data_IF_752323446463
#
_entry.id   IF_752323446463
#
_cell.length_a   1.000
_cell.length_b   1.000
_cell.length_c   1.000
_cell.angle_alpha   90.00
_cell.angle_beta   90.00
_cell.angle_gamma   90.00
#
_symmetry.space_group_name_H-M   'P 1'
#
loop_
_entity.id
_entity.type
_entity.pdbx_description
1 polymer ?
#
# COMPACT_ATOMS: atom_id res chain seq x y z
N UNK A 1 -15.99 9.74 -4.60
CA UNK A 1 -15.93 9.26 -3.59
C UNK A 1 -14.22 9.50 -3.11
N UNK A 2 -13.73 9.64 -2.24
CA UNK A 2 -12.71 10.53 -1.63
C UNK A 2 -11.89 8.97 -1.40
N UNK A 3 -10.49 8.52 -1.84
CA UNK A 3 -9.87 7.07 -1.43
C UNK A 3 -9.60 6.99 -0.19
N UNK A 4 -9.09 8.35 0.01
CA UNK A 4 -8.66 8.38 1.61
C UNK A 4 -9.42 7.95 2.43
N UNK A 5 -10.53 8.63 2.46
CA UNK A 5 -11.48 8.55 3.66
C UNK A 5 -12.17 6.93 3.42
N UNK A 6 -11.89 6.34 2.08
CA UNK A 6 -12.40 5.03 2.08
C UNK A 6 -11.61 4.08 2.74
N UNK A 7 -10.02 3.93 2.85
CA UNK A 7 -9.10 3.40 3.25
C UNK A 7 -8.84 3.47 4.72
N UNK A 8 -9.68 4.79 4.99
CA UNK A 8 -9.28 5.21 6.51
C UNK A 8 -10.96 3.95 6.99
N UNK A 9 -11.71 3.93 6.44
CA UNK A 9 -12.71 3.37 7.08
C UNK A 9 -12.49 2.14 6.91
N UNK A 10 -12.18 1.88 5.92
CA UNK A 10 -11.80 0.01 6.03
C UNK A 10 -10.50 -0.53 7.25
N UNK A 11 -9.25 0.80 7.26
CA UNK A 11 -8.25 0.69 7.82
C UNK A 11 -8.51 1.13 9.49
N UNK A 12 -9.22 1.71 9.73
CA UNK A 12 -9.33 2.18 10.80
C UNK A 12 -8.33 3.64 11.51
N UNK A 13 -7.87 3.55 10.62
CA UNK A 13 -6.45 4.45 10.87
C UNK A 13 -5.81 5.46 9.48
N UNK A 14 -5.70 6.39 9.38
CA UNK A 14 -5.15 7.71 8.39
C UNK A 14 -3.36 6.93 8.69
N UNK A 15 -3.39 6.71 7.45
CA UNK A 15 -1.49 6.54 7.12
C UNK A 15 -0.77 7.66 6.75
N UNK A 16 0.75 7.70 6.88
CA UNK A 16 0.85 8.66 6.08
C UNK A 16 1.04 9.15 4.84
N UNK A 17 0.78 10.44 4.46
CA UNK A 17 0.58 10.59 2.91
C UNK A 17 1.04 10.35 2.15
N UNK A 18 2.41 10.31 1.85
CA UNK A 18 3.39 9.45 1.44
C UNK A 18 3.32 7.77 1.20
N UNK A 19 2.93 7.30 2.48
CA UNK A 19 2.68 5.75 1.90
C UNK A 19 1.49 5.58 1.06
N UNK A 20 0.77 6.05 1.69
CA UNK A 20 -1.16 6.02 0.52
C UNK A 20 -0.89 6.19 -0.65
N UNK A 21 -0.38 6.84 -1.51
CA UNK A 21 0.25 7.25 -2.19
C UNK A 21 1.09 6.30 -3.23
N UNK A 22 1.96 5.80 -2.39
CA UNK A 22 2.62 4.78 -3.23
C UNK A 22 1.52 3.76 -2.68
N UNK A 23 0.96 3.30 -1.68
CA UNK A 23 0.43 1.93 -1.70
C UNK A 23 -1.13 2.06 -2.68
N UNK A 24 -1.44 3.33 -3.41
CA UNK A 24 -2.57 3.60 -3.86
C UNK A 24 -2.58 3.13 -5.51
N UNK A 25 -1.12 3.54 -5.94
CA UNK A 25 -0.04 3.41 -7.20
C UNK A 25 0.28 1.61 -7.61
N UNK A 26 0.89 1.23 -6.16
CA UNK A 26 0.66 -0.11 -6.29
C UNK A 26 -0.85 -0.99 -6.69
N UNK A 27 -1.59 -0.42 -5.63
CA UNK A 27 -3.07 -0.97 -6.28
C UNK A 27 -3.81 -0.78 -7.68
N UNK A 28 -3.27 0.29 -8.54
CA UNK A 28 -3.72 0.28 -10.27
C UNK A 28 -2.71 -0.54 -10.56
N UNK A 29 -1.47 -0.91 -10.49
CA UNK A 29 -0.57 -1.86 -11.15
C UNK A 29 -1.40 -3.16 -10.96
N UNK A 30 -1.63 -3.18 -9.22
CA UNK A 30 -2.06 -5.06 -9.20
C UNK A 30 -3.48 -5.36 -9.81
N UNK A 31 -4.36 -4.59 -9.54
CA UNK A 31 -5.69 -4.35 -10.03
C UNK A 31 -5.17 -4.50 -11.90
N UNK A 32 -4.68 -3.66 -12.85
CA UNK A 32 -4.42 -3.96 -14.27
C UNK A 32 -3.67 -5.06 -14.44
N UNK A 33 -3.10 -5.82 -13.42
CA UNK A 33 -2.57 -6.78 -13.83
C UNK A 33 -3.13 -7.98 -13.78
N UNK A 34 -3.93 -8.67 -12.45
CA UNK A 34 -5.29 -9.11 -12.43
C UNK A 34 -5.74 -9.38 -13.47
N UNK A 35 -6.25 -8.12 -13.63
CA UNK A 35 -7.79 -7.86 -15.13
C UNK A 35 -6.97 -8.29 -16.26
N UNK A 36 -5.77 -8.35 -16.40
CA UNK A 36 -5.41 -8.59 -17.61
C UNK A 36 -4.67 -10.33 -17.36
N UNK A 37 -5.01 -10.87 -16.40
CA UNK A 37 -4.67 -12.15 -16.50
C UNK A 37 -6.13 -13.08 -16.49
N UNK A 38 -7.06 -12.20 -15.41
CA UNK A 38 -8.15 -13.13 -15.89
C UNK A 38 -9.37 -12.85 -16.60
N UNK A 39 -9.30 -11.32 -16.93
CA UNK A 39 -10.10 -10.99 -18.26
C UNK A 39 -9.99 -9.89 -19.29
N UNK A 40 -8.59 -10.25 -19.85
CA UNK A 40 -7.65 -9.52 -20.93
C UNK A 40 -8.84 -8.86 -21.78
N UNK A 41 -10.60 -9.11 -22.11
CA UNK A 41 -11.22 -7.95 -23.32
C UNK A 41 -11.46 -6.81 -21.90
N UNK A 42 -11.83 -7.03 -20.46
CA UNK A 42 -11.96 -5.85 -19.90
C UNK A 42 -11.18 -4.59 -19.56
N UNK A 43 -9.73 -4.92 -20.05
CA UNK A 43 -8.42 -3.88 -20.55
C UNK A 43 -8.68 -2.65 -20.85
N UNK A 44 -10.33 -3.14 -21.90
CA UNK A 44 -10.61 -1.66 -22.85
C UNK A 44 -11.31 -0.59 -22.06
N UNK A 45 -11.54 -0.77 -20.64
CA UNK A 45 -12.27 -0.07 -19.87
C UNK A 45 -11.18 1.13 -19.39
N UNK A 46 -10.23 0.28 -19.27
CA UNK A 46 -9.14 1.00 -18.60
C UNK A 46 -8.06 1.74 -19.81
N UNK A 47 -8.53 1.49 -21.39
CA UNK A 47 -8.03 2.29 -22.45
C UNK A 47 -7.91 3.60 -22.54
N UNK A 48 -6.65 4.10 -23.06
CA UNK A 48 -6.87 5.72 -23.45
C UNK A 48 -5.97 5.91 -24.97
N UNK A 49 -6.83 6.42 -25.55
CA UNK A 49 -6.19 6.87 -27.24
C UNK A 49 -4.96 7.73 -26.97
N UNK A 50 -3.78 7.44 -27.45
CA UNK A 50 -2.41 8.35 -27.64
C UNK A 50 -2.10 8.20 -29.12
N UNK A 51 -2.27 9.73 -29.47
CA UNK A 51 -1.38 10.10 -30.71
C UNK A 51 0.28 9.38 -31.08
N UNK A 52 0.18 8.93 -31.84
CA UNK A 52 1.63 7.96 -32.50
C UNK A 52 2.77 9.19 -33.12
N UNK A 53 3.55 9.92 -33.00
CA UNK A 53 4.35 10.84 -33.55
C UNK A 53 5.60 9.62 -34.14
N UNK A 54 6.27 11.01 -34.87
CA UNK A 54 7.25 9.73 -36.07
C UNK A 54 8.36 9.41 -35.37
N UNK A 55 8.50 10.16 -34.26
CA UNK A 55 9.67 10.00 -33.08
C UNK A 55 9.44 8.97 -32.20
N UNK A 56 8.07 8.15 -32.20
CA UNK A 56 7.92 6.98 -31.74
C UNK A 56 6.74 7.35 -30.58
N UNK A 57 5.93 6.26 -29.75
CA UNK A 57 5.09 6.70 -28.47
C UNK A 57 5.22 6.03 -27.51
N UNK A 58 6.45 6.60 -26.34
CA UNK A 58 6.91 5.86 -25.43
C UNK A 58 5.54 4.92 -25.03
N UNK A 59 5.94 3.46 -24.48
CA UNK A 59 5.13 2.74 -24.30
C UNK A 59 5.82 1.91 -23.15
N UNK A 60 7.03 2.48 -22.44
CA UNK A 60 7.35 1.85 -21.39
C UNK A 60 6.00 1.75 -19.88
N UNK A 61 6.20 0.39 -19.61
CA UNK A 61 4.98 0.07 -18.46
C UNK A 61 3.89 -0.07 -19.23
N UNK A 62 3.19 0.00 -20.49
CA UNK A 62 2.08 0.48 -20.62
C UNK A 62 1.97 -1.24 -21.43
N UNK A 63 0.06 -1.56 -21.62
CA UNK A 63 0.00 -2.32 -22.44
C UNK A 63 -0.68 -1.85 -24.01
N UNK A 64 -0.23 -1.90 -24.92
CA UNK A 64 -0.82 -1.52 -26.00
C UNK A 64 -1.81 -2.81 -26.38
N UNK A 65 -3.08 -2.37 -26.49
CA UNK A 65 -4.28 -3.15 -26.65
C UNK A 65 -4.58 -3.40 -28.63
N UNK A 66 -4.41 -1.86 -29.26
CA UNK A 66 -4.30 -1.77 -30.58
C UNK A 66 -3.81 -0.59 -30.99
N UNK A 67 -3.38 -0.74 -32.71
CA UNK A 67 -2.76 0.70 -32.77
C UNK A 67 -3.85 0.47 -34.38
N UNK A 68 -4.58 1.87 -34.82
CA UNK A 68 -5.51 2.16 -36.17
C UNK A 68 -4.53 3.58 -36.52
N UNK A 69 -4.32 3.44 -37.79
CA UNK A 69 -3.93 4.85 -38.59
C UNK A 69 -5.33 4.96 -40.04
N UNK A 70 -5.84 6.05 -39.37
CA UNK A 70 -6.94 6.22 -39.78
C UNK A 70 -8.09 5.54 -39.28
N UNK A 71 -8.97 4.98 -40.56
CA UNK A 71 -9.89 3.64 -40.11
C UNK A 71 -9.31 2.28 -40.20
N UNK A 72 -7.77 2.37 -40.65
CA UNK A 72 -7.19 0.93 -40.86
C UNK A 72 -6.33 0.28 -39.41
N UNK A 73 -6.67 -0.89 -38.68
CA UNK A 73 -5.88 -1.37 -37.87
C UNK A 73 -4.60 -1.99 -38.26
N UNK A 74 -3.24 -1.64 -37.64
CA UNK A 74 -1.98 -1.90 -38.13
C UNK A 74 -2.16 -3.19 -37.80
N UNK A 75 -1.15 -4.03 -38.10
CA UNK A 75 -0.36 -5.14 -37.78
C UNK A 75 0.64 -5.07 -37.01
N UNK A 76 0.96 -5.83 -36.06
CA UNK A 76 2.30 -5.84 -35.08
C UNK A 76 3.40 -7.03 -36.43
N UNK A 77 4.26 -6.49 -36.15
CA UNK A 77 5.97 -6.32 -37.06
C UNK A 77 6.49 -6.94 -35.84
N UNK A 78 7.16 -7.75 -35.35
CA UNK A 78 8.67 -8.24 -34.45
C UNK A 78 9.76 -7.02 -34.71
N UNK A 79 9.65 -6.17 -33.97
CA UNK A 79 10.87 -5.05 -33.72
C UNK A 79 12.16 -5.41 -34.49
N UNK A 80 12.99 -6.82 -34.49
CA UNK A 80 13.55 -7.45 -35.52
C UNK A 80 13.43 -7.35 -37.09
N UNK A 81 11.99 -6.93 -37.39
CA UNK A 81 11.73 -7.11 -38.93
C UNK A 81 11.60 -6.01 -39.39
N UNK A 82 11.62 -4.58 -38.63
CA UNK A 82 11.52 -3.61 -38.66
C UNK A 82 12.32 -2.73 -39.92
N UNK A 83 13.58 -3.13 -40.39
CA UNK A 83 13.99 -3.07 -41.92
C UNK A 83 13.23 -3.57 -42.74
N UNK A 84 12.77 -4.35 -42.67
CA UNK A 84 11.97 -5.20 -43.82
C UNK A 84 10.54 -4.35 -44.23
N UNK A 85 10.11 -3.64 -43.25
CA UNK A 85 8.53 -3.25 -43.21
C UNK A 85 8.99 -1.89 -43.94
N UNK A 86 10.00 -0.64 -44.17
CA UNK A 86 10.36 0.02 -44.97
C UNK A 86 10.98 -0.22 -46.32
N UNK A 87 11.42 -1.21 -46.35
CA UNK A 87 11.97 -1.99 -47.80
C UNK A 87 11.18 -2.12 -48.62
N UNK A 88 10.68 -1.60 -49.64
CA UNK A 88 9.96 -1.25 -50.67
C UNK A 88 9.92 -2.98 -51.51
N UNK A 89 11.20 -3.55 -51.39
CA UNK A 89 11.13 -5.22 -51.88
C UNK A 89 10.66 -5.89 -51.34
N UNK A 90 10.48 -5.63 -50.02
CA UNK A 90 10.08 -6.82 -48.73
C UNK A 90 8.24 -7.17 -49.12
N UNK A 91 8.36 -8.02 -48.85
CA UNK A 91 6.91 -9.11 -49.16
C UNK A 91 5.92 -8.05 -47.66
N UNK A 92 6.96 -7.60 -46.70
CA UNK A 92 6.32 -7.09 -45.15
C UNK A 92 6.28 -5.73 -45.42
N UNK A 93 6.67 -5.05 -46.32
CA UNK A 93 6.34 -3.52 -46.90
C UNK A 93 4.97 -3.31 -46.54
N UNK A 94 5.44 -2.02 -45.36
CA UNK A 94 4.21 -0.88 -45.51
C UNK A 94 3.67 -0.31 -46.07
N UNK A 95 2.38 -0.50 -46.30
CA UNK A 95 1.40 0.05 -47.10
C UNK A 95 0.48 1.10 -46.12
N UNK A 96 -0.09 2.48 -47.16
CA UNK A 96 -1.34 3.06 -46.70
C UNK A 96 -2.70 2.02 -46.14
N UNK A 97 -3.01 0.81 -46.94
CA UNK A 97 -4.10 -0.24 -46.90
C UNK A 97 -3.67 -1.37 -45.86
N UNK A 98 -2.62 -1.60 -45.87
CA UNK A 98 -1.94 -2.72 -44.77
C UNK A 98 -0.64 -1.99 -44.08
N UNK A 99 -1.05 -1.01 -43.25
CA UNK A 99 -0.19 -0.28 -42.22
C UNK A 99 0.48 -1.00 -40.73
N UNK A 100 2.03 -0.77 -40.19
CA UNK A 100 2.23 -2.02 -39.82
C UNK A 100 2.75 -0.90 -38.44
N UNK A 101 2.89 -1.65 -37.31
CA UNK A 101 3.16 -0.59 -35.71
C UNK A 101 4.57 -2.46 -35.70
N UNK A 102 5.53 -1.47 -34.59
CA UNK A 102 6.49 -2.36 -33.49
C UNK A 102 6.82 -1.97 -33.02
N UNK A 103 7.32 -2.49 -31.60
CA UNK A 103 8.16 -1.98 -30.35
C UNK A 103 9.10 -1.76 -30.53
N UNK A 104 10.07 -0.72 -30.18
CA UNK A 104 11.48 -1.14 -30.35
C UNK A 104 11.96 -0.09 -29.36
N UNK A 105 12.81 -0.31 -28.51
CA UNK A 105 13.50 0.64 -26.99
C UNK A 105 12.01 1.09 -26.51
N UNK A 106 11.11 0.41 -25.99
CA UNK A 106 10.04 1.22 -25.12
C UNK A 106 9.18 2.19 -25.83
N UNK A 107 9.12 2.28 -27.21
CA UNK A 107 8.30 3.24 -28.29
C UNK A 107 7.72 2.43 -29.27
N UNK A 108 6.77 2.79 -29.66
CA UNK A 108 6.09 2.44 -30.12
C UNK A 108 6.02 2.59 -31.85
N UNK A 109 6.25 2.41 -32.82
CA UNK A 109 6.46 3.06 -34.37
C UNK A 109 5.79 2.38 -35.22
N UNK A 110 4.70 3.51 -35.76
CA UNK A 110 3.70 3.12 -37.36
C UNK A 110 4.60 3.57 -38.30
N UNK A 111 4.21 2.86 -39.32
CA UNK A 111 4.91 2.75 -40.90
C UNK A 111 3.67 2.64 -41.92
N UNK A 112 3.85 3.15 -42.88
CA UNK A 112 4.22 4.54 -43.54
C UNK A 112 3.71 5.45 -42.52
N UNK A 113 4.84 6.87 -42.16
CA UNK A 113 4.31 7.40 -41.13
C UNK A 113 3.18 9.05 -41.45
N UNK A 114 3.67 9.17 -42.99
CA UNK A 114 3.05 10.37 -43.70
C UNK A 114 2.15 11.40 -43.58
N UNK A 115 1.81 11.93 -42.47
CA UNK A 115 0.38 12.82 -43.42
C UNK A 115 -1.24 12.77 -42.23
N UNK A 116 -0.78 11.65 -41.79
CA UNK A 116 -2.07 10.58 -40.98
C UNK A 116 -2.27 10.29 -39.71
N UNK A 117 -3.65 10.54 -39.08
CA UNK A 117 -3.52 10.56 -37.87
C UNK A 117 -3.98 9.10 -37.23
N UNK A 118 -2.24 9.21 -36.87
CA UNK A 118 -1.88 7.55 -36.08
C UNK A 118 -2.02 7.32 -34.68
N UNK A 119 -3.11 6.61 -34.00
CA UNK A 119 -3.56 6.72 -32.49
C UNK A 119 -3.37 5.19 -32.31
N UNK A 120 -2.78 5.07 -30.81
CA UNK A 120 -2.49 4.18 -30.25
C UNK A 120 -3.70 3.78 -29.02
N UNK A 121 -4.05 2.73 -28.98
CA UNK A 121 -5.16 2.90 -27.89
C UNK A 121 -3.92 1.64 -26.61
N UNK A 122 -3.81 2.55 -25.63
CA UNK A 122 -3.25 1.92 -24.73
C UNK A 122 -3.96 2.05 -23.15
N UNK A 123 -3.03 0.77 -22.54
CA UNK A 123 -3.38 0.98 -20.57
C UNK A 123 -2.07 1.56 -19.98
N UNK A 124 -2.23 2.30 -19.99
CA UNK A 124 -1.45 3.05 -19.05
C UNK A 124 -1.64 3.40 -17.58
N UNK A 125 -0.99 2.30 -16.59
CA UNK A 125 -1.13 2.80 -15.28
C UNK A 125 -0.90 4.61 -15.08
N UNK A 126 -1.94 5.41 -14.48
CA UNK A 126 -1.30 6.72 -14.51
C UNK A 126 -1.03 7.02 -13.17
N UNK A 127 0.05 7.84 -12.71
CA UNK A 127 0.17 7.92 -11.50
C UNK A 127 -1.04 8.73 -10.74
N UNK A 128 -1.07 8.40 -9.45
CA UNK A 128 -1.76 9.07 -8.48
C UNK A 128 -0.61 10.16 -7.82
N UNK A 129 -0.35 11.44 -7.72
CA UNK A 129 0.41 12.28 -7.53
C UNK A 129 -0.10 12.78 -6.07
N UNK A 130 -1.04 12.99 -5.94
CA UNK A 130 -1.86 13.67 -4.79
C UNK A 130 -3.27 12.64 -4.61
N UNK A 131 -3.44 11.88 -3.27
CA UNK A 131 -4.38 11.10 -2.98
C UNK A 131 -5.57 12.05 -2.17
N UNK A 132 -5.09 12.97 -1.74
CA UNK A 132 -5.90 13.87 -0.21
C UNK A 132 -6.70 13.97 -1.16
N UNK A 133 -7.04 14.94 -2.12
CA UNK A 133 -7.73 15.50 -3.36
C UNK A 133 -8.39 14.21 -4.19
N UNK A 134 -7.68 12.93 -4.23
CA UNK A 134 -8.07 12.31 -5.56
C UNK A 134 -9.37 11.84 -5.22
N UNK A 135 -10.71 12.09 -6.38
CA UNK A 135 -11.77 11.55 -6.05
C UNK A 135 -12.12 10.73 -7.40
N UNK A 136 -10.99 10.56 -8.48
CA UNK A 136 -10.96 9.80 -9.80
C UNK A 136 -9.54 9.77 -9.64
N UNK A 137 -9.28 8.35 -10.69
CA UNK A 137 -7.83 7.97 -11.18
C UNK A 137 -8.56 8.02 -12.63
N UNK A 138 -7.14 9.03 -13.51
CA UNK A 138 -7.45 9.08 -15.24
C UNK A 138 -7.34 7.91 -15.54
N UNK A 139 -8.98 7.55 -16.30
CA UNK A 139 -9.12 6.45 -17.44
C UNK A 139 -9.01 4.96 -16.39
N UNK A 140 -9.26 5.18 -15.24
CA UNK A 140 -9.70 4.16 -13.91
C UNK A 140 -11.14 4.08 -13.90
N UNK A 141 -11.86 2.83 -14.16
CA UNK A 141 -13.60 2.59 -14.09
C UNK A 141 -13.57 2.78 -12.40
N UNK A 142 -14.78 3.74 -12.52
CA UNK A 142 -15.35 4.16 -11.05
C UNK A 142 -15.39 2.86 -10.22
N UNK A 143 -15.97 1.83 -10.66
CA UNK A 143 -16.51 0.20 -10.41
C UNK A 143 -15.11 -0.14 -9.82
N UNK A 144 -14.30 0.03 -10.30
CA UNK A 144 -12.64 -1.12 -9.74
C UNK A 144 -12.16 0.12 -8.62
N UNK A 145 -12.36 1.27 -8.46
CA UNK A 145 -12.01 2.50 -7.13
C UNK A 145 -11.48 1.36 -5.87
N UNK A 146 -13.14 0.91 -5.78
CA UNK A 146 -13.18 0.35 -4.29
C UNK A 146 -11.70 -1.10 -4.17
N UNK A 147 -11.62 -1.43 -5.13
CA UNK A 147 -10.73 -2.79 -5.35
C UNK A 147 -8.58 -1.55 -5.01
N UNK A 148 -8.91 -0.99 -5.61
CA UNK A 148 -7.65 0.15 -5.58
C UNK A 148 -7.67 0.29 -3.51
N UNK A 149 -8.96 0.78 -3.17
CA UNK A 149 -9.19 1.05 -1.64
C UNK A 149 -8.94 -0.20 -0.98
N UNK A 150 -9.74 -1.21 -1.03
CA UNK A 150 -8.96 -2.45 -0.45
C UNK A 150 -7.38 -2.63 -0.51
N UNK A 151 -6.78 -2.49 -1.35
CA UNK A 151 -5.27 -3.02 -1.62
C UNK A 151 -4.60 -1.79 -0.72
N UNK A 152 -4.73 -0.58 -0.99
CA UNK A 152 -4.14 0.33 0.48
C UNK A 152 -4.21 0.71 1.36
N UNK A 153 -5.86 -0.11 1.92
CA UNK A 153 -6.24 -0.60 3.42
C UNK A 153 -5.59 -1.92 4.07
N UNK A 154 -5.17 -2.82 2.82
CA UNK A 154 -4.88 -4.06 2.98
C UNK A 154 -3.03 -3.77 3.38
N UNK A 155 -2.85 -2.89 3.14
CA UNK A 155 -1.30 -2.56 3.45
C UNK A 155 -1.22 -1.78 4.64
N UNK A 156 -2.02 -0.96 4.38
CA UNK A 156 -2.23 0.11 6.20
C UNK A 156 -2.08 -0.90 7.25
N UNK A 157 -2.88 -1.87 6.73
CA UNK A 157 -3.29 -2.74 8.49
C UNK A 157 -1.81 -3.94 8.56
N UNK A 158 -1.26 -4.09 7.19
CA UNK A 158 0.03 -4.62 7.44
C UNK A 158 0.76 -3.93 8.21
N UNK A 159 1.31 -2.80 7.56
CA UNK A 159 2.02 -1.83 8.08
C UNK A 159 2.07 -1.30 9.61
N UNK A 160 0.41 -1.20 10.07
CA UNK A 160 0.26 -1.06 11.40
C UNK A 160 0.67 -2.02 12.22
N UNK A 161 0.43 -3.21 11.90
CA UNK A 161 0.58 -4.98 12.65
C UNK A 161 2.28 -4.46 12.69
N UNK A 162 3.12 -4.28 11.80
CA UNK A 162 4.43 -4.20 12.15
C UNK A 162 5.08 -2.82 12.87
N UNK A 163 4.03 -2.11 12.93
CA UNK A 163 4.28 -0.80 13.41
C UNK A 163 3.96 -1.04 15.66
N UNK A 164 2.92 -1.65 15.32
CA UNK A 164 3.03 -2.44 17.05
C UNK A 164 3.28 -3.79 17.67
N UNK A 165 3.77 -4.00 16.43
CA UNK A 165 5.55 -5.46 16.70
C UNK A 165 6.40 -4.79 17.34
N UNK A 166 6.72 -3.51 16.36
CA UNK A 166 8.05 -2.59 16.56
C UNK A 166 8.19 -1.92 17.90
N UNK A 167 6.73 -1.09 17.87
CA UNK A 167 6.24 -0.57 19.03
C UNK A 167 6.34 -1.28 20.32
N UNK A 168 7.45 -1.23 20.88
CA UNK A 168 7.87 -2.20 22.02
C UNK A 168 7.37 -0.74 23.66
N UNK A 169 6.03 -0.74 23.12
CA UNK A 169 5.09 -0.69 24.36
C UNK A 169 4.98 -1.92 24.91
N UNK A 170 5.42 -2.76 24.73
CA UNK A 170 5.62 -3.73 25.80
C UNK A 170 7.02 -2.86 26.61
N UNK A 171 6.69 -2.56 28.05
CA UNK A 171 7.81 -2.28 28.65
C UNK A 171 8.74 -3.74 28.79
N UNK A 172 9.61 -3.13 28.08
CA UNK A 172 11.02 -3.52 27.99
C UNK A 172 11.31 -2.61 29.09
N UNK A 173 10.76 -2.97 30.54
CA UNK A 173 11.41 -2.75 31.57
C UNK A 173 11.81 -3.57 31.50
N UNK A 174 13.05 -3.69 31.40
CA UNK A 174 14.07 -3.90 31.72
C UNK A 174 14.08 -3.73 33.09
N UNK A 175 14.08 -4.87 33.82
CA UNK A 175 14.20 -4.86 35.52
C UNK A 175 15.74 -3.88 35.29
N UNK A 176 16.00 -2.82 35.08
CA UNK A 176 17.35 -2.25 35.09
C UNK A 176 17.56 -2.45 36.90
N UNK A 177 18.70 -3.07 37.24
CA UNK A 177 19.01 -2.49 38.44
C UNK A 177 18.88 -1.19 38.91
N UNK A 178 18.53 -0.48 40.05
CA UNK A 178 18.47 0.78 40.13
C UNK A 178 19.33 0.39 41.53
N UNK A 179 20.25 2.07 41.33
CA UNK A 179 21.41 2.52 42.12
C UNK A 179 20.38 3.35 43.14
N UNK A 180 21.05 3.29 44.54
CA UNK A 180 20.29 3.81 45.92
C UNK A 180 20.49 5.15 45.64
N UNK A 181 20.70 5.96 44.58
CA UNK A 181 20.23 7.46 44.41
C UNK A 181 19.17 7.36 44.13
N UNK A 182 18.58 6.42 43.46
CA UNK A 182 16.91 6.72 42.85
C UNK A 182 15.96 6.82 44.11
N UNK A 183 16.21 7.03 44.98
CA UNK A 183 14.97 6.95 46.46
C UNK A 183 15.08 8.65 46.59
N UNK A 184 15.87 9.38 46.14
CA UNK A 184 15.70 10.57 46.81
C UNK A 184 14.67 11.43 45.99
N UNK A 185 13.96 11.08 44.78
CA UNK A 185 13.33 11.40 43.87
C UNK A 185 12.49 10.64 43.69
N UNK A 186 11.73 10.37 44.34
CA UNK A 186 10.04 9.67 44.63
C UNK A 186 8.97 11.00 43.74
N UNK A 187 8.53 10.64 42.80
CA UNK A 187 7.72 11.23 41.89
C UNK A 187 6.58 10.70 41.94
N UNK A 188 5.07 11.45 42.71
CA UNK A 188 4.11 10.96 43.17
C UNK A 188 3.16 11.25 41.81
N UNK A 189 3.68 11.94 40.13
CA UNK A 189 3.18 11.98 38.90
C UNK A 189 2.80 10.23 38.50
N UNK A 190 1.52 10.36 38.34
CA UNK A 190 1.01 8.75 37.36
C UNK A 190 1.14 8.71 35.91
N UNK A 191 1.31 10.01 36.18
CA UNK A 191 1.78 10.02 34.01
C UNK A 191 3.47 9.77 33.59
N UNK A 192 4.31 9.45 34.70
CA UNK A 192 5.84 9.07 34.35
C UNK A 192 5.57 7.62 33.24
N UNK A 193 6.39 8.04 32.57
CA UNK A 193 6.02 6.67 30.85
C UNK A 193 7.41 5.65 31.95
N UNK A 194 8.01 6.02 33.07
CA UNK A 194 9.88 5.25 33.60
C UNK A 194 8.58 4.65 34.73
N UNK A 195 7.59 4.01 35.21
CA UNK A 195 7.14 3.12 35.93
C UNK A 195 8.39 2.08 37.06
N UNK A 196 9.57 2.43 37.69
CA UNK A 196 10.20 1.71 38.17
C UNK A 196 9.59 0.88 39.20
N UNK A 197 9.12 -0.76 38.69
CA UNK A 197 8.83 -1.44 40.21
C UNK A 197 9.71 -1.97 40.94
N UNK A 198 11.40 -2.03 40.50
CA UNK A 198 12.16 -2.25 41.46
C UNK A 198 12.55 -1.32 42.93
N UNK A 199 12.09 -0.08 42.22
CA UNK A 199 12.06 1.12 43.52
C UNK A 199 11.14 0.72 44.81
N UNK A 200 9.84 0.06 43.62
CA UNK A 200 8.91 0.07 44.75
C UNK A 200 8.73 -1.41 45.39
N UNK A 201 9.67 -2.20 45.45
CA UNK A 201 10.11 -3.69 45.89
C UNK A 201 10.65 -3.28 46.84
N UNK A 202 11.88 -2.67 46.08
CA UNK A 202 13.24 -2.01 47.28
C UNK A 202 11.93 -1.31 48.53
N UNK A 203 11.69 -0.37 48.31
CA UNK A 203 10.55 -0.22 49.11
C UNK A 203 9.46 -0.88 50.31
N UNK A 204 9.15 -1.46 49.58
CA UNK A 204 8.37 -2.55 50.08
C UNK A 204 9.14 -3.48 50.93
N UNK A 205 10.56 -3.85 50.88
CA UNK A 205 10.87 -4.62 51.57
C UNK A 205 11.87 -3.96 52.27
N UNK A 206 12.39 -2.53 52.48
CA UNK A 206 12.34 -1.48 53.57
C UNK A 206 11.40 -0.91 54.66
N UNK A 207 10.20 -1.22 53.95
CA UNK A 207 9.29 -1.33 55.43
C UNK A 207 8.92 -2.44 55.90
N UNK A 208 9.74 -3.67 55.75
CA UNK A 208 9.60 -4.91 56.12
C UNK A 208 10.54 -5.26 57.09
N UNK A 209 11.95 -4.74 56.22
CA UNK A 209 13.08 -5.04 57.01
C UNK A 209 13.63 -4.23 58.19
N UNK A 210 13.48 -2.81 57.63
CA UNK A 210 14.41 -2.03 58.65
C UNK A 210 13.42 -0.90 59.39
N UNK A 211 12.03 -1.08 58.90
CA UNK A 211 11.05 -0.09 59.74
C UNK A 211 10.09 -0.57 60.23
N UNK A 212 10.10 -2.05 60.41
CA UNK A 212 9.01 -2.92 60.80
C UNK A 212 7.55 -2.57 60.87
N UNK A 213 7.45 -1.54 59.58
CA UNK A 213 5.80 -0.78 59.73
C UNK A 213 5.07 -1.45 58.59
N UNK A 214 4.20 -2.24 59.07
CA UNK A 214 3.02 -3.81 58.46
C UNK A 214 2.06 -2.89 57.64
N UNK A 215 1.91 -1.86 58.05
CA UNK A 215 0.76 -1.05 57.24
C UNK A 215 1.11 -0.34 55.89
N UNK A 216 2.51 0.58 56.22
CA UNK A 216 2.92 1.00 54.81
C UNK A 216 3.22 -0.22 53.86
N UNK A 217 4.03 -1.60 53.91
CA UNK A 217 4.20 -2.52 53.98
C UNK A 217 3.07 -2.72 53.09
N UNK A 218 1.76 -2.90 53.21
CA UNK A 218 0.34 -3.29 52.70
C UNK A 218 -0.02 -2.26 51.66
N UNK A 219 -0.02 -1.20 52.15
CA UNK A 219 -0.14 0.14 50.85
C UNK A 219 0.86 -0.46 49.87
N UNK A 220 1.87 -0.12 50.20
CA UNK A 220 3.01 -0.72 48.98
C UNK A 220 2.46 -1.66 48.27
N UNK A 221 2.71 -2.80 48.37
CA UNK A 221 1.97 -3.67 47.92
C UNK A 221 0.56 -3.79 47.00
N UNK A 222 -0.46 -3.28 47.92
CA UNK A 222 -1.10 -2.98 47.24
C UNK A 222 -1.44 -1.77 46.19
N UNK A 223 -0.15 -0.73 45.83
CA UNK A 223 -0.06 -0.10 45.08
C UNK A 223 0.80 -0.99 43.70
N UNK A 224 1.77 -1.56 43.75
CA UNK A 224 2.40 -2.63 43.03
C UNK A 224 1.07 -3.25 42.22
N UNK A 225 0.59 -4.11 43.05
CA UNK A 225 -0.50 -5.12 42.77
C UNK A 225 -1.90 -4.14 41.46
N UNK A 226 -2.14 -2.72 41.81
CA UNK A 226 -3.30 -2.10 40.98
C UNK A 226 -2.53 -1.48 39.95
N UNK A 227 -0.61 -1.22 39.58
CA UNK A 227 -0.20 -1.04 38.56
C UNK A 227 -0.22 -2.29 37.75
N UNK A 228 0.26 -3.45 37.97
CA UNK A 228 0.19 -4.86 37.66
C UNK A 228 -0.77 -5.21 36.80
N UNK A 229 -2.06 -4.66 37.53
CA UNK A 229 -3.32 -4.94 36.78
C UNK A 229 -3.43 -3.99 35.79
N UNK A 230 -3.36 -2.63 35.67
CA UNK A 230 -3.20 -1.35 35.23
C UNK A 230 -2.38 -2.07 33.43
N UNK A 231 -1.18 -2.16 33.71
CA UNK A 231 -0.56 -2.71 32.78
C UNK A 231 -0.85 -4.26 32.02
N UNK A 232 -1.39 -5.31 32.64
CA UNK A 232 -2.22 -6.26 32.36
C UNK A 232 -3.41 -6.09 31.40
N UNK A 233 -4.32 -4.77 31.76
CA UNK A 233 -5.08 -4.14 30.85
C UNK A 233 -4.70 -3.42 29.73
N UNK A 234 -3.49 -2.86 29.75
CA UNK A 234 -3.22 -2.22 28.42
C UNK A 234 -2.97 -3.58 27.25
N UNK A 235 -1.98 -4.52 28.29
CA UNK A 235 -1.29 -5.88 27.27
C UNK A 235 -2.49 -5.98 26.34
N UNK A 236 -3.66 -6.15 27.52
CA UNK A 236 -4.99 -6.69 27.02
C UNK A 236 -5.44 -6.24 25.92
N UNK A 237 -5.69 -4.95 25.68
CA UNK A 237 -6.27 -4.06 25.01
C UNK A 237 -5.07 -3.72 23.52
N UNK A 238 -3.50 -3.91 23.41
CA UNK A 238 -2.63 -4.14 22.74
C UNK A 238 -3.04 -5.86 22.00
N UNK A 239 -2.89 -6.50 22.69
CA UNK A 239 -3.28 -7.99 21.38
C UNK A 239 -4.79 -8.18 21.28
N UNK A 240 -5.87 -7.18 21.82
CA UNK A 240 -7.26 -7.43 21.15
C UNK A 240 -7.22 -6.14 19.92
N UNK A 241 -6.80 -5.09 19.61
CA UNK A 241 -5.98 -4.89 18.35
C UNK A 241 -5.68 -5.21 17.76
N UNK A 242 -4.88 -6.05 18.17
CA UNK A 242 -4.13 -6.59 16.83
C UNK A 242 -4.56 -7.64 16.22
N UNK A 243 -5.32 -8.55 17.45
CA UNK A 243 -6.45 -9.59 17.01
C UNK A 243 -7.60 -8.74 15.59
N UNK A 244 -8.00 -8.31 15.86
CA UNK A 244 -8.57 -7.10 15.34
C UNK A 244 -8.50 -6.56 14.06
N UNK A 245 -7.21 -6.44 13.93
CA UNK A 245 -6.16 -6.20 12.57
C UNK A 245 -6.16 -7.63 11.82
N UNK A 246 -5.54 -8.28 12.21
CA UNK A 246 -5.54 -9.38 11.84
C UNK A 246 -6.99 -10.14 10.98
N UNK A 247 -7.69 -9.78 11.92
CA UNK A 247 -9.19 -10.23 11.27
C UNK A 247 -9.82 -9.08 9.91
N UNK A 248 -9.52 -7.88 10.16
CA UNK A 248 -10.14 -6.83 8.90
C UNK A 248 -8.82 -7.29 8.11
N UNK A 249 -7.64 -7.44 7.95
CA UNK A 249 -6.86 -7.90 7.19
C UNK A 249 -7.01 -9.11 6.24
N UNK A 250 -7.61 -10.49 7.25
CA UNK A 250 -7.63 -11.42 6.35
C UNK A 250 -8.95 -11.56 5.47
N UNK A 251 -10.69 -11.09 6.50
CA UNK A 251 -11.39 -10.88 5.96
C UNK A 251 -11.37 -9.55 4.21
N UNK A 252 -10.66 -8.46 4.75
CA UNK A 252 -10.19 -7.56 3.33
C UNK A 252 -9.42 -8.17 1.70
N UNK A 253 -8.72 -9.28 2.44
CA UNK A 253 -7.98 -9.95 1.68
C UNK A 253 -8.48 -11.16 0.62
N UNK A 254 -9.63 -11.48 1.45
CA UNK A 254 -10.45 -12.75 0.99
C UNK A 254 -11.65 -11.77 -0.12
N UNK A 255 -12.14 -10.54 0.52
CA UNK A 255 -12.84 -9.95 -0.54
C UNK A 255 -11.97 -9.16 -1.89
N UNK A 256 -10.92 -8.74 -1.73
CA UNK A 256 -10.25 -8.69 -3.03
C UNK A 256 -9.85 -9.48 -3.61
N UNK A 257 -9.37 -10.68 -3.23
CA UNK A 257 -9.26 -12.27 -4.29
C UNK A 257 -10.37 -13.02 -5.27
N UNK A 258 -11.68 -12.23 -3.99
CA UNK A 258 -12.95 -12.63 -4.93
C UNK A 258 -13.55 -12.09 -5.97
N UNK A 259 -13.28 -10.57 -5.33
CA UNK A 259 -13.73 -9.87 -6.84
C UNK A 259 -12.55 -10.43 -8.11
N UNK A 260 -11.74 -10.80 -8.07
CA UNK A 260 -11.02 -11.57 -9.34
C UNK A 260 -11.48 -12.97 -9.97
N UNK A 261 -12.00 -13.27 -8.47
CA UNK A 261 -12.05 -14.84 -9.03
C UNK A 261 -13.60 -15.23 -9.62
N UNK A 262 -14.62 -14.37 -9.80
CA UNK A 262 -15.37 -14.18 -11.05
C UNK A 262 -15.53 -14.19 -12.08
N UNK A 263 -15.56 -14.75 -13.44
CA UNK A 263 -14.98 -14.55 -14.47
C UNK A 263 -15.78 -13.47 -15.33
#
# INVERSE_FOLDING_TARGET
MNLTNTVVDLSGAIPATGDLTQWANAGVLDVLSRTKATNPGSLNLFAQEKTVVDGGLSVANTTVLYVHRDSVNCRLVNGKNRHAVVDAASWSYATASDPVYFIHEAKLFVKPVSGTTVKASVVDPGEISDIAGTTAIAYFPTDKYNLVAMYAAIQNLMHRMVVLENDTGFPATALTTMTDSDWASFDWDFNDENIDYNTWFQALGDYIQNQEDVALASIQMQKIQTFFAGDQQQLQKTITRYQWMQGQYAALKQQYEQAFATP
#
